data_IF_794803806128
#
_entry.id   IF_794803806128
#
_cell.length_a   1.000
_cell.length_b   1.000
_cell.length_c   1.000
_cell.angle_alpha   90.00
_cell.angle_beta   90.00
_cell.angle_gamma   90.00
#
_symmetry.space_group_name_H-M   'P 1'
#
loop_
_entity.id
_entity.type
_entity.pdbx_description
1 polymer ?
#
# COMPACT_ATOMS: atom_id res chain seq x y z
N UNK A 1 -3.76 -4.70 25.65
CA UNK A 1 -3.08 -4.34 24.33
C UNK A 1 -4.26 -4.30 23.69
N UNK A 2 -4.56 -3.53 22.61
CA UNK A 2 -5.55 -3.62 21.31
C UNK A 2 -5.38 -5.14 20.79
N UNK A 3 -6.18 -5.59 20.19
CA UNK A 3 -5.87 -6.92 19.24
C UNK A 3 -5.27 -6.65 18.08
N UNK A 4 -3.91 -7.07 18.05
CA UNK A 4 -3.18 -6.83 17.21
C UNK A 4 -4.00 -7.68 15.84
N UNK A 5 -4.06 -7.07 14.65
CA UNK A 5 -4.86 -7.35 13.56
C UNK A 5 -3.48 -7.56 12.35
N UNK A 6 -3.12 -8.85 11.65
CA UNK A 6 -2.25 -9.03 10.64
C UNK A 6 -2.93 -8.36 9.63
N UNK A 7 -2.28 -6.90 8.71
CA UNK A 7 -2.49 -6.39 7.58
C UNK A 7 -1.22 -6.73 6.67
N UNK A 8 -1.45 -6.52 5.23
CA UNK A 8 -0.40 -6.36 4.38
C UNK A 8 0.73 -5.86 4.28
N UNK A 9 0.47 -4.47 5.25
CA UNK A 9 1.66 -3.43 5.51
C UNK A 9 1.96 -3.99 6.57
N UNK A 10 1.50 -4.43 7.95
CA UNK A 10 2.31 -5.07 8.83
C UNK A 10 3.30 -6.53 7.88
N UNK A 11 2.72 -7.08 7.52
CA UNK A 11 3.68 -8.18 7.35
C UNK A 11 4.66 -7.86 6.79
N UNK A 12 4.23 -6.59 5.19
CA UNK A 12 5.74 -6.10 4.97
C UNK A 12 7.04 -5.60 5.68
N UNK A 13 6.26 -5.00 7.22
CA UNK A 13 7.26 -4.13 7.78
C UNK A 13 8.16 -5.14 8.15
N UNK A 14 7.08 -6.30 8.93
CA UNK A 14 7.91 -7.16 9.76
C UNK A 14 8.95 -8.06 9.06
N UNK A 15 8.60 -8.72 7.80
CA UNK A 15 9.65 -9.04 6.92
C UNK A 15 10.88 -7.83 6.97
N UNK A 16 11.21 -6.73 6.89
CA UNK A 16 11.97 -5.82 7.02
C UNK A 16 13.01 -6.37 8.05
N UNK A 17 14.25 -7.03 7.71
CA UNK A 17 15.47 -6.98 8.73
C UNK A 17 15.88 -5.66 9.51
N UNK A 18 15.98 -6.11 10.85
CA UNK A 18 17.43 -4.54 11.79
C UNK A 18 16.74 -4.01 12.02
N UNK A 19 14.72 -3.06 12.32
CA UNK A 19 14.87 -2.18 12.75
C UNK A 19 12.87 -2.70 13.43
N UNK A 20 12.71 -2.96 14.47
CA UNK A 20 11.17 -3.39 14.82
C UNK A 20 10.44 -1.54 15.10
N UNK A 21 11.09 -0.59 14.95
CA UNK A 21 10.67 0.31 15.46
C UNK A 21 9.38 0.63 14.66
N UNK A 22 9.27 0.80 13.45
CA UNK A 22 8.17 0.89 12.36
C UNK A 22 6.99 -0.22 13.15
N UNK A 23 7.90 -1.07 13.15
CA UNK A 23 6.40 -2.02 13.42
C UNK A 23 5.51 -1.90 15.08
N UNK A 24 6.51 -1.44 15.76
CA UNK A 24 5.86 -1.21 17.13
C UNK A 24 5.39 0.52 16.99
N UNK A 25 5.26 1.37 16.20
CA UNK A 25 4.66 2.51 16.00
C UNK A 25 3.29 2.12 14.81
N UNK A 26 3.50 1.19 14.40
CA UNK A 26 1.98 0.47 13.70
C UNK A 26 1.26 -0.09 14.32
N UNK A 27 1.67 -1.00 15.34
CA UNK A 27 0.87 -1.60 16.45
C UNK A 27 0.39 -0.08 17.34
N UNK A 28 0.83 0.49 17.48
CA UNK A 28 0.23 1.53 18.50
C UNK A 28 -0.67 2.31 17.83
N UNK A 29 -0.75 2.62 16.30
CA UNK A 29 -1.89 3.16 15.49
C UNK A 29 -1.14 4.73 15.31
N UNK A 30 0.16 4.68 15.62
CA UNK A 30 0.80 6.07 14.98
C UNK A 30 0.99 5.95 13.11
N UNK A 31 0.17 7.04 12.61
CA UNK A 31 0.34 7.23 11.32
C UNK A 31 1.59 8.44 10.87
N UNK A 32 2.22 8.30 9.85
CA UNK A 32 3.08 9.34 9.00
C UNK A 32 2.25 10.29 8.49
N UNK A 33 2.64 11.30 8.32
CA UNK A 33 1.79 12.25 7.19
C UNK A 33 2.27 11.46 5.99
N UNK A 34 1.05 11.51 4.82
CA UNK A 34 1.33 11.11 3.66
C UNK A 34 2.82 11.97 2.70
N UNK A 35 3.50 11.40 1.86
CA UNK A 35 4.11 12.17 1.00
C UNK A 35 3.15 12.63 -0.37
N UNK A 36 3.60 13.38 -1.10
CA UNK A 36 2.92 14.26 -2.20
C UNK A 36 2.22 12.88 -2.85
N UNK A 37 3.63 11.65 -3.16
CA UNK A 37 3.30 10.72 -3.98
C UNK A 37 2.19 10.03 -3.32
N UNK A 38 2.06 10.00 -2.32
CA UNK A 38 0.88 9.02 -1.66
C UNK A 38 -0.27 10.22 -1.75
N UNK A 39 -0.42 11.34 -1.29
CA UNK A 39 -1.71 11.84 -1.62
C UNK A 39 -1.92 11.78 -2.63
N UNK A 40 -1.17 12.14 -4.16
CA UNK A 40 -1.26 11.99 -5.39
C UNK A 40 -2.36 10.74 -5.41
N UNK A 41 -1.72 9.36 -4.95
CA UNK A 41 -2.76 8.08 -5.00
C UNK A 41 -4.06 8.18 -3.92
N UNK A 42 -3.85 8.64 -2.98
CA UNK A 42 -4.95 8.56 -2.37
C UNK A 42 -6.13 9.20 -2.88
N UNK A 43 -5.72 10.58 -3.68
CA UNK A 43 -6.65 11.87 -4.34
C UNK A 43 -7.47 11.17 -5.81
N UNK A 44 -6.56 10.41 -6.25
CA UNK A 44 -6.24 9.42 -7.53
C UNK A 44 -7.32 8.22 -7.34
N UNK A 45 -7.23 7.58 -6.37
CA UNK A 45 -8.27 6.51 -5.99
C UNK A 45 -9.81 7.21 -5.77
N UNK A 46 -9.90 8.10 -4.61
CA UNK A 46 -11.02 8.94 -4.18
C UNK A 46 -11.91 9.29 -5.23
N UNK A 47 -11.16 10.04 -6.14
CA UNK A 47 -12.10 10.55 -7.08
C UNK A 47 -12.55 9.79 -8.60
N UNK A 48 -11.91 8.76 -8.61
CA UNK A 48 -11.38 7.72 -9.12
C UNK A 48 -13.01 6.81 -8.96
N UNK A 49 -12.80 5.81 -7.89
CA UNK A 49 -14.62 5.36 -7.39
C UNK A 49 -15.07 5.61 -6.38
N UNK A 50 -14.14 6.53 -5.63
CA UNK A 50 -14.97 7.38 -4.33
C UNK A 50 -14.66 6.46 -3.29
N UNK A 51 -15.34 6.39 -2.09
CA UNK A 51 -14.43 6.36 -0.75
C UNK A 51 -13.72 7.02 -0.41
N UNK A 52 -13.24 7.22 1.33
CA UNK A 52 -12.67 7.70 2.14
C UNK A 52 -11.95 6.79 2.89
N UNK A 53 -10.74 6.14 2.85
CA UNK A 53 -9.73 5.68 3.48
C UNK A 53 -9.66 6.49 5.24
N UNK A 54 -10.25 6.20 6.11
CA UNK A 54 -10.31 7.20 7.32
C UNK A 54 -10.86 7.76 7.39
N UNK A 55 -11.54 8.45 6.85
CA UNK A 55 -13.22 9.65 7.06
C UNK A 55 -12.89 11.14 6.03
N UNK A 56 -11.41 11.13 5.78
CA UNK A 56 -11.21 12.65 5.39
C UNK A 56 -10.96 12.11 4.11
N UNK A 57 -11.70 13.22 3.04
CA UNK A 57 -11.47 13.33 1.34
C UNK A 57 -9.72 14.13 1.47
N UNK A 58 -9.07 13.74 0.45
CA UNK A 58 -7.65 13.53 0.06
C UNK A 58 -7.60 15.07 -0.01
N UNK A 59 -7.00 16.12 0.19
CA UNK A 59 -6.53 17.48 -0.50
C UNK A 59 -5.69 17.83 -0.63
N UNK A 60 -5.29 18.97 -1.97
CA UNK A 60 -4.11 19.11 -1.85
C UNK A 60 -3.92 20.68 -0.93
N UNK A 61 -2.81 20.85 -0.34
CA UNK A 61 -2.66 22.48 -0.27
C UNK A 61 -2.61 23.21 -1.02
N UNK A 62 -3.76 24.72 -1.25
CA UNK A 62 -3.28 25.40 -2.37
C UNK A 62 -1.81 26.21 -2.32
N UNK A 63 -1.53 26.63 -3.35
CA UNK A 63 -0.44 27.72 -3.75
C UNK A 63 -0.48 28.99 -2.71
N UNK A 64 0.11 29.61 -2.48
CA UNK A 64 0.25 31.42 -2.28
C UNK A 64 -0.67 31.94 -2.79
N UNK A 65 -0.84 31.77 -3.73
CA UNK A 65 -1.33 32.43 -4.70
C UNK A 65 -3.32 32.22 -4.87
N UNK A 66 -3.57 30.86 -4.10
CA UNK A 66 -4.84 30.63 -3.64
C UNK A 66 -5.31 29.63 -4.97
N UNK A 67 -4.27 29.34 -5.96
CA UNK A 67 -4.87 28.69 -7.25
C UNK A 67 -4.33 26.65 -6.82
N UNK A 68 -4.27 26.13 -7.43
CA UNK A 68 -4.24 24.29 -7.23
C UNK A 68 -3.03 24.14 -7.51
N UNK A 69 -2.52 23.28 -7.13
CA UNK A 69 -1.10 22.60 -7.66
C UNK A 69 -1.12 22.09 -8.23
N UNK A 70 -0.18 22.42 -9.69
CA UNK A 70 0.15 21.46 -10.77
C UNK A 70 -0.12 19.90 -10.40
N UNK A 71 -0.02 19.33 -9.56
CA UNK A 71 -0.45 17.94 -9.42
C UNK A 71 -1.73 17.47 -8.51
N UNK A 72 -2.31 18.47 -8.48
CA UNK A 72 -3.65 18.55 -8.28
C UNK A 72 -4.30 18.42 -9.98
N UNK A 73 -3.75 19.72 -10.48
CA UNK A 73 -4.59 19.84 -11.81
C UNK A 73 -4.11 18.28 -12.86
N UNK A 74 -3.02 17.95 -13.04
CA UNK A 74 -2.78 16.66 -14.10
C UNK A 74 -3.34 15.67 -13.35
N UNK A 75 -3.59 15.26 -12.19
CA UNK A 75 -4.96 14.58 -11.62
C UNK A 75 -6.20 14.35 -11.90
N UNK A 76 -6.54 15.80 -12.01
CA UNK A 76 -8.17 15.78 -12.08
C UNK A 76 -8.54 15.28 -13.90
N UNK A 77 -7.57 15.72 -14.46
CA UNK A 77 -7.43 15.29 -15.95
C UNK A 77 -7.15 14.16 -16.12
N UNK A 78 -6.74 13.56 -15.69
CA UNK A 78 -6.51 12.37 -15.62
C UNK A 78 -7.14 10.99 -15.13
N UNK A 79 -8.17 11.45 -14.09
CA UNK A 79 -9.09 10.74 -13.26
C UNK A 79 -10.16 10.57 -14.23
N UNK A 80 -10.54 11.68 -15.32
CA UNK A 80 -11.94 11.80 -15.89
C UNK A 80 -11.48 10.81 -17.02
N UNK A 81 -10.49 11.07 -17.76
CA UNK A 81 -9.78 9.49 -19.07
C UNK A 81 -10.17 8.40 -18.16
N UNK A 82 -9.46 8.12 -16.65
CA UNK A 82 -9.32 6.82 -16.54
C UNK A 82 -10.77 5.73 -16.03
N UNK A 83 -11.88 7.32 -15.85
CA UNK A 83 -13.46 6.55 -15.63
C UNK A 83 -13.60 6.05 -16.99
N UNK A 84 -13.42 6.77 -18.30
CA UNK A 84 -13.47 6.40 -19.87
C UNK A 84 -12.91 5.02 -19.75
N UNK A 85 -11.74 4.90 -19.60
CA UNK A 85 -11.18 3.66 -19.37
C UNK A 85 -11.77 2.62 -18.50
N UNK A 86 -12.28 2.74 -17.58
CA UNK A 86 -12.53 1.55 -16.60
C UNK A 86 -14.14 1.36 -17.72
N UNK A 87 -15.03 2.06 -18.06
CA UNK A 87 -16.20 1.80 -19.06
C UNK A 87 -15.24 1.00 -20.35
N UNK A 88 -14.49 1.81 -21.05
CA UNK A 88 -14.04 1.16 -22.29
C UNK A 88 -13.77 -0.69 -22.06
N UNK A 89 -13.51 -0.71 -20.60
CA UNK A 89 -12.68 -2.32 -20.18
C UNK A 89 -13.54 -3.19 -19.84
N UNK A 90 -14.88 -2.94 -19.52
CA UNK A 90 -15.71 -3.36 -18.81
C UNK A 90 -15.72 -3.90 -17.20
N UNK A 91 -15.18 -2.59 -16.49
CA UNK A 91 -14.91 -2.68 -15.61
C UNK A 91 -15.83 -2.15 -14.33
N UNK A 92 -16.38 -3.15 -13.49
CA UNK A 92 -17.39 -2.74 -12.72
C UNK A 92 -17.32 -2.91 -11.46
N UNK A 93 -17.41 -1.53 -10.55
CA UNK A 93 -17.21 -1.38 -9.51
C UNK A 93 -18.03 -1.89 -8.36
N UNK A 94 -18.24 -2.73 -7.47
CA UNK A 94 -20.07 -2.71 -6.72
C UNK A 94 -19.78 -2.60 -5.61
N UNK A 95 -18.22 -3.06 -4.79
CA UNK A 95 -18.48 -2.18 -3.70
C UNK A 95 -16.92 -1.29 -3.61
N UNK A 96 -16.82 -0.39 -2.51
CA UNK A 96 -15.78 0.94 -2.46
C UNK A 96 -15.38 0.32 -1.27
N UNK A 97 -13.76 0.05 -1.14
CA UNK A 97 -13.21 0.08 0.03
C UNK A 97 -13.85 -0.72 1.04
N UNK A 98 -14.14 -2.48 0.62
CA UNK A 98 -14.62 -3.08 1.81
C UNK A 98 -13.74 -3.60 2.76
N UNK A 99 -13.87 -3.90 3.71
CA UNK A 99 -13.26 -4.23 5.18
C UNK A 99 -13.68 -5.62 5.05
N UNK A 100 -11.98 -6.93 5.39
CA UNK A 100 -12.55 -8.16 5.44
C UNK A 100 -11.90 -8.76 6.65
N UNK A 101 -12.30 -9.39 7.30
CA UNK A 101 -12.08 -9.37 8.77
C UNK A 101 -11.70 -11.30 9.13
N UNK A 102 -10.86 -11.90 9.05
CA UNK A 102 -11.02 -13.50 10.30
C UNK A 102 -10.08 -13.86 11.13
N UNK A 103 -10.83 -14.26 12.34
CA UNK A 103 -10.01 -13.42 13.31
C UNK A 103 -9.29 -12.50 13.41
N UNK A 104 -8.04 -12.83 13.38
CA UNK A 104 -6.55 -11.28 13.79
C UNK A 104 -6.19 -11.05 12.28
N UNK A 105 -6.59 -11.26 11.42
CA UNK A 105 -6.11 -11.25 10.00
C UNK A 105 -7.58 -9.87 9.21
N UNK A 106 -6.61 -9.12 8.54
CA UNK A 106 -7.89 -7.77 7.94
C UNK A 106 -7.12 -7.27 6.37
N UNK A 107 -7.98 -7.60 5.59
CA UNK A 107 -7.78 -6.75 4.08
C UNK A 107 -8.57 -5.66 4.14
N UNK A 108 -7.85 -4.18 3.60
CA UNK A 108 -8.77 -3.33 3.41
C UNK A 108 -8.33 -3.21 1.78
N UNK A 109 -9.59 -3.54 0.97
CA UNK A 109 -9.44 -3.88 -0.33
C UNK A 109 -10.12 -2.13 -1.07
N UNK A 110 -9.09 -1.96 -2.19
CA UNK A 110 -9.78 -0.41 -2.58
C UNK A 110 -10.97 -0.31 -3.50
N UNK A 111 -11.68 -1.99 -3.93
CA UNK A 111 -12.89 -2.49 -5.10
C UNK A 111 -13.18 -4.05 -4.46
N UNK A 112 -14.64 -4.64 -4.59
CA UNK A 112 -15.13 -5.35 -5.19
C UNK A 112 -15.46 -5.30 -6.62
N UNK A 113 -15.72 -6.04 -7.44
CA UNK A 113 -16.56 -5.75 -8.71
C UNK A 113 -15.94 -6.84 -9.83
N UNK A 114 -15.64 -6.25 -10.88
CA UNK A 114 -15.59 -7.03 -12.25
C UNK A 114 -15.02 -6.79 -13.36
N UNK A 115 -14.25 -7.72 -13.92
CA UNK A 115 -12.93 -6.99 -15.26
C UNK A 115 -14.29 -8.01 -16.15
N UNK A 116 -14.38 -7.61 -17.10
CA UNK A 116 -14.88 -8.26 -18.11
C UNK A 116 -15.88 -9.49 -18.08
N UNK A 117 -16.90 -9.08 -16.66
CA UNK A 117 -17.76 -10.13 -16.73
C UNK A 117 -16.94 -11.27 -15.33
N UNK A 118 -15.69 -11.08 -15.13
CA UNK A 118 -15.40 -12.09 -14.21
C UNK A 118 -15.26 -11.06 -13.19
N UNK A 119 -15.71 -11.73 -11.90
CA UNK A 119 -15.82 -11.41 -10.58
C UNK A 119 -14.40 -10.95 -9.75
N UNK A 120 -14.12 -10.53 -9.15
CA UNK A 120 -12.94 -10.05 -8.72
C UNK A 120 -12.57 -9.39 -7.48
N UNK A 121 -11.37 -9.24 -6.70
CA UNK A 121 -10.93 -8.11 -5.94
C UNK A 121 -10.20 -7.13 -6.88
N UNK A 122 -10.10 -5.70 -6.77
CA UNK A 122 -9.34 -4.96 -7.04
C UNK A 122 -8.74 -3.98 -6.12
N UNK A 123 -7.49 -3.75 -6.61
CA UNK A 123 -6.53 -2.46 -6.13
C UNK A 123 -6.41 -1.91 -7.32
N UNK A 124 -6.83 -0.21 -7.01
CA UNK A 124 -6.19 0.91 -7.77
C UNK A 124 -4.73 1.28 -7.60
N UNK A 125 -3.92 1.44 -8.36
CA UNK A 125 -2.89 2.09 -8.18
C UNK A 125 -2.36 3.12 -9.11
N UNK A 126 -2.14 4.24 -9.06
CA UNK A 126 -1.33 5.13 -9.53
C UNK A 126 0.39 5.41 -9.63
N UNK A 127 0.59 5.75 -10.06
CA UNK A 127 1.83 5.89 -10.45
C UNK A 127 2.22 7.36 -11.26
N UNK A 128 3.40 7.66 -10.69
CA UNK A 128 4.16 8.98 -11.41
C UNK A 128 4.73 8.79 -12.79
N UNK A 129 5.23 7.93 -13.17
CA UNK A 129 6.16 7.40 -14.08
C UNK A 129 4.93 7.95 -15.48
N UNK A 130 5.39 8.69 -16.38
CA UNK A 130 5.36 8.42 -17.60
C UNK A 130 4.84 7.72 -18.48
N UNK A 131 5.99 6.99 -18.53
CA UNK A 131 5.91 5.10 -19.30
C UNK A 131 5.99 3.87 -18.40
N UNK A 132 5.46 2.73 -18.52
CA UNK A 132 5.14 2.23 -17.81
C UNK A 132 6.95 1.62 -18.41
N UNK A 133 7.50 1.67 -17.19
CA UNK A 133 8.87 1.03 -16.70
C UNK A 133 9.11 -0.04 -15.81
N UNK A 134 10.60 -0.92 -16.18
CA UNK A 134 10.89 -1.61 -15.38
C UNK A 134 11.07 -1.46 -13.64
N UNK A 135 11.25 -0.09 -13.91
CA UNK A 135 12.43 0.44 -12.36
C UNK A 135 11.37 1.62 -11.61
N UNK A 136 11.95 2.32 -10.50
CA UNK A 136 11.06 3.88 -10.12
C UNK A 136 9.65 3.70 -10.18
N UNK A 137 8.87 2.50 -9.57
CA UNK A 137 7.65 2.85 -9.69
C UNK A 137 7.12 2.35 -10.67
N UNK A 138 7.72 1.77 -11.91
CA UNK A 138 6.75 1.30 -13.01
C UNK A 138 6.53 -0.16 -12.81
N UNK A 139 5.51 -0.62 -13.42
CA UNK A 139 4.92 -1.99 -13.70
C UNK A 139 5.30 -2.73 -14.67
N UNK A 140 6.45 -2.64 -15.75
CA UNK A 140 6.97 -3.35 -16.87
C UNK A 140 6.63 -5.18 -16.89
N UNK A 141 7.57 -5.05 -15.40
CA UNK A 141 7.96 -6.06 -14.88
C UNK A 141 7.18 -6.82 -13.91
N UNK A 142 5.66 -6.89 -13.50
CA UNK A 142 4.87 -6.89 -12.42
C UNK A 142 5.38 -8.06 -11.18
N UNK A 143 6.05 -9.11 -12.15
CA UNK A 143 6.80 -10.79 -11.44
C UNK A 143 8.07 -9.84 -10.79
N UNK A 144 8.88 -9.02 -10.89
CA UNK A 144 9.60 -8.50 -9.73
C UNK A 144 9.00 -7.74 -8.84
N UNK A 145 7.78 -7.58 -8.49
CA UNK A 145 7.45 -6.95 -7.48
C UNK A 145 6.80 -7.48 -6.65
N UNK A 146 7.83 -8.21 -5.31
CA UNK A 146 7.36 -8.67 -4.58
C UNK A 146 6.18 -8.18 -3.54
N UNK A 147 6.41 -6.73 -2.92
CA UNK A 147 5.20 -6.25 -2.39
C UNK A 147 3.72 -6.53 -2.94
N UNK A 148 3.83 -6.68 -4.41
CA UNK A 148 2.64 -6.82 -5.12
C UNK A 148 1.76 -7.94 -5.03
N UNK A 149 2.74 -9.10 -4.93
CA UNK A 149 2.56 -10.58 -4.51
C UNK A 149 2.27 -10.92 -3.47
N UNK A 150 2.38 -10.37 -1.99
CA UNK A 150 2.01 -10.52 -0.89
C UNK A 150 0.90 -9.83 -0.55
N UNK A 151 0.44 -8.45 -1.21
CA UNK A 151 -0.45 -7.60 -1.07
C UNK A 151 -1.97 -8.44 -1.87
N UNK A 152 -1.66 -8.73 -3.25
CA UNK A 152 -2.58 -10.12 -3.66
C UNK A 152 -3.45 -11.44 -3.00
N UNK A 153 -2.11 -11.88 -2.65
CA UNK A 153 -1.88 -13.14 -2.12
C UNK A 153 -3.02 -12.69 -0.41
N UNK A 154 -2.28 -11.76 0.09
CA UNK A 154 -3.31 -11.49 1.63
C UNK A 154 -4.19 -10.64 1.33
N UNK A 155 -4.60 -10.21 0.41
CA UNK A 155 -6.46 -9.85 0.08
C UNK A 155 -7.34 -11.20 -0.54
N UNK A 156 -6.43 -11.87 -0.93
CA UNK A 156 -7.54 -12.98 -1.56
C UNK A 156 -7.57 -13.53 -0.82
N UNK A 157 -6.32 -14.39 -0.20
CA UNK A 157 -6.77 -15.39 1.36
C UNK A 157 -7.46 -15.03 2.36
N UNK A 158 -7.19 -13.44 2.78
CA UNK A 158 -8.42 -13.02 3.78
C UNK A 158 -9.74 -12.62 3.29
N UNK A 159 -10.25 -12.22 2.16
CA UNK A 159 -11.64 -12.38 1.51
C UNK A 159 -12.15 -14.10 1.49
N UNK A 160 -11.42 -15.17 1.04
CA UNK A 160 -11.39 -15.91 1.10
C UNK A 160 -11.88 -16.60 2.31
N UNK A 161 -10.89 -16.45 3.75
CA UNK A 161 -11.31 -16.60 4.77
C UNK A 161 -12.40 -16.04 5.31
N UNK A 162 -12.58 -15.11 5.15
CA UNK A 162 -14.03 -14.18 5.29
C UNK A 162 -15.56 -14.28 5.07
N UNK A 163 -15.11 -14.86 3.67
CA UNK A 163 -16.35 -14.99 3.27
C UNK A 163 -16.72 -16.72 2.61
N UNK A 164 -15.35 -17.52 2.58
CA UNK A 164 -15.51 -18.63 2.02
C UNK A 164 -15.62 -18.93 0.40
N UNK A 165 -15.29 -17.97 -0.14
CA UNK A 165 -15.54 -17.85 -1.54
C UNK A 165 -13.78 -17.03 -2.13
N UNK A 166 -13.60 -17.93 -3.03
CA UNK A 166 -12.20 -17.98 -3.94
C UNK A 166 -12.23 -16.94 -4.81
N UNK A 167 -11.65 -15.66 -5.09
CA UNK A 167 -11.75 -14.68 -6.52
C UNK A 167 -10.72 -14.23 -6.75
N UNK A 168 -10.42 -14.27 -8.39
CA UNK A 168 -9.04 -13.68 -8.78
C UNK A 168 -9.09 -12.13 -7.79
N UNK A 169 -7.26 -11.79 -8.25
CA UNK A 169 -7.21 -10.99 -7.78
C UNK A 169 -6.18 -9.58 -8.95
N UNK A 170 -7.03 -8.68 -9.20
CA UNK A 170 -6.33 -7.18 -10.21
C UNK A 170 -5.66 -5.92 -9.61
N UNK A 171 -4.76 -5.58 -10.22
CA UNK A 171 -4.69 -4.65 -10.29
C UNK A 171 -4.73 -3.90 -11.47
N UNK A 172 -5.13 -2.55 -11.28
CA UNK A 172 -5.97 -1.50 -12.09
C UNK A 172 -4.51 -0.32 -11.74
N UNK A 173 -3.78 -0.11 -12.81
CA UNK A 173 -2.68 0.96 -12.93
C UNK A 173 -2.62 1.44 -13.55
N UNK A 174 -2.57 3.21 -13.07
CA UNK A 174 -2.70 4.40 -13.97
C UNK A 174 -1.58 4.93 -14.13
N UNK A 175 -0.86 5.25 -15.25
CA UNK A 175 0.58 6.20 -15.08
C UNK A 175 0.03 7.20 -15.94
N UNK A 176 0.91 8.15 -14.90
CA UNK A 176 0.82 9.97 -15.04
C UNK A 176 0.63 10.55 -16.15
N UNK A 177 1.04 9.93 -17.58
CA UNK A 177 0.56 9.64 -18.81
C UNK A 177 -0.52 9.51 -19.65
N UNK A 178 -1.50 9.00 -18.50
CA UNK A 178 -2.76 8.50 -18.78
C UNK A 178 -2.94 6.91 -19.80
N UNK A 179 -1.51 6.53 -19.26
CA UNK A 179 -1.50 4.66 -19.53
C UNK A 179 -2.38 3.92 -18.17
N UNK A 180 -2.35 2.64 -18.96
CA UNK A 180 -3.56 1.96 -17.73
C UNK A 180 -3.07 0.47 -18.14
N UNK A 181 -2.89 -0.18 -17.38
CA UNK A 181 -2.05 -1.91 -17.17
C UNK A 181 -3.22 -2.10 -16.13
N UNK A 182 -4.03 -3.67 -16.69
CA UNK A 182 -4.49 -4.81 -15.98
C UNK A 182 -3.25 -5.78 -15.81
N UNK A 183 -3.40 -5.70 -14.62
CA UNK A 183 -2.58 -7.33 -13.73
C UNK A 183 -3.28 -8.01 -13.21
N UNK A 184 -3.82 -9.36 -13.57
CA UNK A 184 -4.40 -10.38 -13.09
C UNK A 184 -3.60 -11.56 -12.62
N UNK A 185 -3.79 -11.61 -11.16
CA UNK A 185 -3.14 -12.43 -10.41
C UNK A 185 -3.94 -13.62 -10.14
N UNK A 186 -3.96 -14.60 -10.18
CA UNK A 186 -4.46 -16.18 -9.85
C UNK A 186 -3.97 -16.68 -8.91
N UNK A 187 -4.65 -16.13 -7.29
CA UNK A 187 -3.27 -16.62 -5.86
C UNK A 187 -4.22 -18.30 -6.16
N UNK A 188 -3.22 -19.08 -6.49
CA UNK A 188 -3.71 -20.65 -6.97
C UNK A 188 -3.72 -21.23 -4.84
N UNK A 189 -4.40 -22.22 -5.09
CA UNK A 189 -3.93 -22.94 -3.59
C UNK A 189 -2.44 -22.69 -3.16
N UNK A 190 -2.01 -23.23 -3.72
CA UNK A 190 -0.02 -23.79 -2.84
C UNK A 190 0.34 -21.80 -3.04
N UNK A 191 -0.87 -20.99 -3.36
CA UNK A 191 0.17 -19.56 -3.01
C UNK A 191 -0.56 -19.06 -1.51
N UNK A 192 -1.82 -19.37 -1.25
CA UNK A 192 -2.90 -19.10 -0.59
C UNK A 192 -1.80 -20.08 0.64
N UNK A 193 -1.33 -21.20 0.73
CA UNK A 193 -0.92 -21.67 1.57
C UNK A 193 0.13 -21.76 1.86
N UNK A 194 1.04 -20.78 0.93
CA UNK A 194 2.55 -20.42 1.44
C UNK A 194 2.15 -19.11 2.38
N UNK A 195 1.30 -18.10 1.65
CA UNK A 195 0.52 -17.21 2.77
C UNK A 195 0.34 -17.20 3.88
N UNK A 196 -0.74 -18.35 4.34
CA UNK A 196 -1.00 -19.07 5.53
C UNK A 196 0.16 -18.56 6.11
N UNK A 197 1.17 -19.41 5.78
CA UNK A 197 2.43 -19.67 6.10
C UNK A 197 3.52 -18.08 6.68
N UNK A 198 2.91 -17.38 6.12
CA UNK A 198 3.51 -16.14 6.32
C UNK A 198 2.73 -15.58 7.64
N UNK A 199 1.45 -15.58 6.86
CA UNK A 199 0.47 -15.02 8.10
C UNK A 199 1.21 -15.30 9.54
N UNK A 200 1.49 -16.97 9.73
CA UNK A 200 1.53 -17.23 10.88
C UNK A 200 3.04 -16.96 11.30
N UNK A 201 3.99 -16.86 10.80
CA UNK A 201 5.83 -16.36 10.73
C UNK A 201 5.15 -15.18 11.42
N UNK A 202 4.66 -13.76 10.80
CA UNK A 202 4.31 -12.89 11.05
C UNK A 202 3.78 -12.69 12.66
N UNK A 203 2.66 -13.18 12.78
CA UNK A 203 2.09 -13.29 14.30
C UNK A 203 3.15 -14.02 15.44
N UNK A 204 3.99 -14.79 15.09
CA UNK A 204 4.94 -15.40 16.11
C UNK A 204 5.86 -14.23 16.07
N UNK A 205 6.30 -13.75 14.90
CA UNK A 205 7.44 -12.66 15.09
C UNK A 205 6.76 -11.32 15.99
N UNK A 206 5.59 -10.73 15.41
CA UNK A 206 5.23 -9.51 16.29
C UNK A 206 4.82 -9.91 17.90
N UNK A 207 4.20 -11.27 18.12
CA UNK A 207 4.41 -11.57 19.43
C UNK A 207 5.95 -11.55 19.94
N UNK A 208 6.67 -12.61 19.57
CA UNK A 208 7.86 -12.22 19.96
C UNK A 208 8.18 -10.55 20.11
N UNK A 209 8.83 -9.95 19.51
CA UNK A 209 8.46 -8.13 19.39
C UNK A 209 8.11 -7.58 20.43
N UNK A 210 6.88 -8.20 20.75
CA UNK A 210 5.92 -7.50 21.69
C UNK A 210 6.54 -7.82 23.34
N UNK A 211 7.03 -9.25 23.41
CA UNK A 211 7.32 -10.04 24.33
C UNK A 211 9.11 -9.36 25.06
N UNK A 212 9.88 -9.08 24.22
CA UNK A 212 11.20 -8.52 24.19
C UNK A 212 11.26 -6.65 24.29
N UNK A 213 9.96 -6.65 24.09
CA UNK A 213 9.94 -4.54 24.06
C UNK A 213 10.74 -3.77 23.07
N UNK A 214 10.37 -4.83 21.95
CA UNK A 214 11.04 -4.02 20.51
C UNK A 214 12.56 -3.72 20.35
N UNK A 215 13.28 -4.22 19.40
CA UNK A 215 14.63 -4.13 19.79
C UNK A 215 14.78 -3.73 18.23
N UNK A 216 15.85 -2.26 18.37
CA UNK A 216 15.80 -1.08 16.96
C UNK A 216 17.46 -0.81 16.97
N UNK A 217 18.06 -1.39 16.21
CA UNK A 217 19.30 -0.92 15.80
C UNK A 217 19.17 0.15 14.54
N UNK A 218 20.19 0.94 14.63
CA UNK A 218 20.19 1.53 13.73
C UNK A 218 20.83 0.95 12.70
N UNK A 219 20.46 1.07 11.74
CA UNK A 219 21.30 0.84 10.40
C UNK A 219 21.07 1.71 8.85
N UNK A 220 21.74 1.96 8.90
CA UNK A 220 22.35 3.58 7.89
C UNK A 220 21.63 3.01 6.86
N UNK A 221 21.58 1.85 5.72
CA UNK A 221 20.70 1.81 4.80
C UNK A 221 19.50 1.99 5.03
N UNK A 222 18.68 1.17 6.09
CA UNK A 222 17.12 1.26 6.01
C UNK A 222 16.78 2.80 6.67
N UNK A 223 17.79 3.23 7.84
CA UNK A 223 17.39 4.18 7.99
C UNK A 223 17.58 5.39 7.73
N UNK A 224 18.17 5.52 6.09
CA UNK A 224 18.81 6.78 5.52
C UNK A 224 16.69 6.43 4.99
N UNK A 225 15.95 5.62 4.54
CA UNK A 225 14.92 5.61 4.32
C UNK A 225 13.16 5.50 4.76
N UNK A 226 13.92 5.61 6.66
CA UNK A 226 12.75 5.75 7.11
C UNK A 226 11.81 6.90 7.79
N UNK A 227 11.22 6.42 7.81
CA UNK A 227 9.94 7.67 8.08
C UNK A 227 10.11 8.18 9.28
N UNK A 228 10.58 7.21 10.43
CA UNK A 228 10.58 7.26 11.82
C UNK A 228 11.67 7.82 12.39
N UNK A 229 12.94 8.03 11.21
CA UNK A 229 14.43 8.75 11.45
C UNK A 229 14.38 9.97 12.33
N UNK A 230 13.74 10.49 12.25
CA UNK A 230 13.65 12.20 13.12
C UNK A 230 13.33 11.80 14.31
N UNK A 231 12.44 11.08 14.96
CA UNK A 231 12.27 10.67 16.31
C UNK A 231 12.57 9.28 17.04
N UNK A 232 13.69 8.44 16.06
CA UNK A 232 14.31 7.47 16.50
C UNK A 232 15.31 7.84 17.39
N UNK A 233 15.71 7.27 18.76
CA UNK A 233 16.59 7.08 19.32
C UNK A 233 17.93 6.90 18.78
N UNK A 234 17.74 5.33 18.19
CA UNK A 234 19.13 4.90 18.11
C UNK A 234 19.42 5.65 16.67
N UNK A 235 18.44 6.34 15.35
CA UNK A 235 19.53 7.09 14.72
C UNK A 235 19.56 8.24 15.27
N UNK A 236 19.69 9.10 16.11
CA UNK A 236 20.32 10.55 16.59
C UNK A 236 21.58 9.84 17.42
N UNK A 237 21.53 8.75 18.31
CA UNK A 237 22.59 8.50 18.94
C UNK A 237 23.75 7.80 18.37
N UNK A 238 23.28 7.37 16.51
CA UNK A 238 24.65 6.92 15.81
C UNK A 238 25.09 7.88 14.55
N UNK A 239 24.17 8.97 14.95
CA UNK A 239 25.47 9.76 13.70
C UNK A 239 25.89 11.14 14.85
N UNK A 240 26.98 10.24 13.80
CA UNK A 240 28.75 10.71 14.19
C UNK A 240 28.95 11.93 13.56
N UNK A 241 28.66 12.56 12.62
CA UNK A 241 28.65 13.75 11.71
C UNK A 241 27.85 14.72 12.78
N UNK A 242 29.22 15.28 13.39
CA UNK A 242 29.06 17.21 14.03
C UNK A 242 29.06 18.25 12.91
N UNK A 243 29.64 18.09 11.79
CA UNK A 243 29.49 18.92 10.91
C UNK A 243 30.02 18.80 9.27
N UNK A 244 29.45 19.40 8.59
CA UNK A 244 29.47 19.11 7.09
C UNK A 244 30.26 20.84 6.99
N UNK A 245 30.99 21.13 6.04
CA UNK A 245 31.56 22.47 5.77
C UNK A 245 31.73 22.28 4.06
N UNK A 246 30.94 23.16 3.48
CA UNK A 246 31.32 23.27 2.12
C UNK A 246 32.57 24.11 1.67
N UNK A 247 33.72 23.64 1.37
CA UNK A 247 35.12 25.28 1.10
C UNK A 247 34.72 25.25 -0.09
#
# INVERSE_FOLDING_TARGET
MKNIRISQSLIKEVQKEGCELAVKKMLMGERTEPTEAMLCGLYFEHYLIGGTRGGEVPEFKPLKSGNKPKAELDLIDLIDKSKDLLTANDIIIDEVQPEYIHEDIVAHLDAVGSVRGEKCLIDIKWTGTKEDQKYNGGWADPLMKEEAHIQANHYTYTYMMATGKHLPFYFIVFGKSGWCKLIRFNCGESALERHEGIVNETRDRVNQMIKEDFKYEAHLGLCSKCWYKKTCPSFSNHLQIDKIELL
#
